data_IF_795396668105
#
_entry.id   IF_795396668105
#
_cell.length_a   1.000
_cell.length_b   1.000
_cell.length_c   1.000
_cell.angle_alpha   90.00
_cell.angle_beta   90.00
_cell.angle_gamma   90.00
#
_symmetry.space_group_name_H-M   'P 1'
#
loop_
_entity.id
_entity.type
_entity.pdbx_description
1 polymer ?
#
# COMPACT_ATOMS: atom_id res chain seq x y z
N UNK A 1 13.39 -3.46 6.59
CA UNK A 1 12.85 -5.00 6.45
C UNK A 1 13.01 -5.27 5.17
N UNK A 2 13.25 -6.74 4.88
CA UNK A 2 13.06 -6.90 3.47
C UNK A 2 11.55 -7.43 2.99
N UNK A 3 11.21 -6.51 2.13
CA UNK A 3 9.57 -6.83 1.14
C UNK A 3 9.68 -8.09 0.95
N UNK A 4 8.60 -9.25 1.34
CA UNK A 4 8.03 -10.57 0.84
C UNK A 4 8.62 -10.62 -0.39
N UNK A 5 9.88 -11.35 -1.36
CA UNK A 5 9.67 -11.27 -2.58
C UNK A 5 8.53 -11.63 -3.31
N UNK A 6 7.75 -12.18 -2.94
CA UNK A 6 6.21 -12.28 -3.58
C UNK A 6 5.68 -11.01 -4.14
N UNK A 7 5.88 -9.67 -3.18
CA UNK A 7 5.22 -8.69 -2.94
C UNK A 7 5.99 -8.05 -4.44
N UNK A 8 6.69 -8.36 -4.59
CA UNK A 8 7.62 -7.36 -5.61
C UNK A 8 7.56 -8.51 -7.16
N UNK A 9 7.16 -10.00 -6.86
CA UNK A 9 6.93 -10.83 -7.94
C UNK A 9 5.29 -10.39 -8.37
N UNK A 10 4.78 -9.76 -7.67
CA UNK A 10 3.16 -9.74 -8.25
C UNK A 10 3.41 -8.09 -8.53
N UNK A 11 3.89 -7.39 -8.48
CA UNK A 11 4.15 -5.82 -8.80
C UNK A 11 4.68 -5.66 -10.41
N UNK A 12 5.84 -7.03 -10.27
CA UNK A 12 6.19 -7.05 -11.95
C UNK A 12 5.38 -7.65 -12.49
N UNK A 13 5.15 -8.83 -12.14
CA UNK A 13 3.61 -9.62 -13.11
C UNK A 13 2.33 -8.32 -13.43
N UNK A 14 2.00 -7.36 -13.15
CA UNK A 14 0.93 -6.53 -13.16
C UNK A 14 1.73 -5.81 -14.01
N UNK A 15 2.58 -5.13 -13.52
CA UNK A 15 3.73 -4.14 -14.94
C UNK A 15 3.43 -4.52 -15.84
N UNK A 16 4.15 -6.09 -16.01
CA UNK A 16 4.33 -6.45 -17.56
C UNK A 16 3.09 -7.03 -18.25
N UNK A 17 2.01 -7.27 -17.68
CA UNK A 17 1.10 -7.58 -18.06
C UNK A 17 -0.02 -6.61 -18.62
N UNK A 18 0.02 -5.21 -17.89
CA UNK A 18 -0.81 -3.92 -18.08
C UNK A 18 0.49 -3.74 -19.40
N UNK A 19 1.26 -3.44 -19.47
CA UNK A 19 2.64 -3.19 -20.52
C UNK A 19 2.58 -3.72 -21.78
N UNK A 20 1.58 -4.69 -21.86
CA UNK A 20 1.79 -5.89 -23.02
C UNK A 20 -0.01 -5.19 -23.45
N UNK A 21 -0.33 -4.48 -23.07
CA UNK A 21 -1.97 -4.02 -23.60
C UNK A 21 -1.38 -2.83 -24.77
N UNK A 22 -2.48 -2.91 -25.65
CA UNK A 22 -1.74 -1.53 -26.49
C UNK A 22 -1.82 -0.12 -25.67
N UNK A 23 -0.99 0.51 -25.86
CA UNK A 23 -1.16 1.72 -25.39
C UNK A 23 -1.72 2.87 -25.27
N UNK A 24 -2.78 2.78 -26.09
CA UNK A 24 -3.83 3.58 -25.69
C UNK A 24 -5.05 3.01 -24.85
N UNK A 25 -4.87 1.86 -24.63
CA UNK A 25 -5.94 1.09 -23.43
C UNK A 25 -5.18 1.10 -22.42
N UNK A 26 -4.37 1.03 -22.28
CA UNK A 26 -3.40 1.07 -20.74
C UNK A 26 -4.36 1.91 -19.64
N UNK A 27 -4.46 1.11 -18.61
CA UNK A 27 -4.87 1.76 -17.39
C UNK A 27 -3.83 2.74 -16.69
N UNK A 28 -4.24 3.57 -16.13
CA UNK A 28 -3.22 4.34 -14.81
C UNK A 28 -3.22 3.23 -13.98
N UNK A 29 -1.65 3.01 -13.87
CA UNK A 29 -1.26 2.30 -12.84
C UNK A 29 -0.72 3.22 -11.87
N UNK A 30 -1.20 2.59 -10.40
CA UNK A 30 -1.18 3.06 -9.35
C UNK A 30 -0.60 1.88 -8.19
N UNK A 31 0.56 2.44 -7.54
CA UNK A 31 1.44 1.43 -7.03
C UNK A 31 1.47 1.81 -5.40
N UNK A 32 1.37 0.59 -4.20
CA UNK A 32 1.86 0.74 -2.86
C UNK A 32 2.92 0.41 -2.42
N UNK A 33 3.87 1.37 -1.84
CA UNK A 33 5.15 0.91 -1.43
C UNK A 33 4.87 0.63 0.13
N UNK A 34 5.80 -0.50 0.16
CA UNK A 34 5.58 -1.21 1.53
C UNK A 34 6.84 -0.73 2.30
N UNK A 35 7.87 -0.43 2.22
CA UNK A 35 8.79 0.20 3.20
C UNK A 35 8.72 1.27 3.73
N UNK A 36 9.17 1.70 4.36
CA UNK A 36 9.40 2.64 5.26
C UNK A 36 10.62 3.88 5.00
N UNK A 37 11.46 3.55 3.87
CA UNK A 37 12.15 4.04 3.36
C UNK A 37 11.87 4.38 1.86
N UNK A 38 10.36 4.25 1.39
CA UNK A 38 10.13 4.36 0.07
C UNK A 38 10.29 5.75 -0.53
N UNK A 39 9.84 6.98 0.45
CA UNK A 39 9.43 8.08 0.37
C UNK A 39 11.38 8.80 0.10
N UNK A 40 12.32 8.17 0.52
CA UNK A 40 13.84 8.28 0.37
C UNK A 40 14.00 7.48 -1.13
N UNK A 41 13.65 6.59 -1.29
CA UNK A 41 14.10 5.73 -2.74
C UNK A 41 13.07 6.28 -3.97
N UNK A 42 11.93 6.45 -3.63
CA UNK A 42 10.71 6.95 -5.09
C UNK A 42 10.35 8.95 -4.81
N UNK A 43 11.04 9.22 -3.78
CA UNK A 43 10.17 10.79 -3.27
C UNK A 43 8.78 10.49 -2.64
N UNK A 44 8.23 11.98 -2.79
CA UNK A 44 6.98 11.52 -2.35
C UNK A 44 5.86 10.98 -3.38
N UNK A 45 4.60 10.70 -2.31
CA UNK A 45 3.78 9.30 -3.04
C UNK A 45 2.46 10.72 -4.02
N UNK A 46 2.29 10.66 -5.21
CA UNK A 46 1.42 11.62 -6.03
C UNK A 46 0.15 11.58 -5.81
N UNK A 47 -0.48 10.57 -4.86
CA UNK A 47 -1.74 10.03 -4.86
C UNK A 47 -1.45 10.00 -3.36
N UNK A 48 -2.44 10.49 -2.56
CA UNK A 48 -2.63 11.07 -0.96
C UNK A 48 -4.53 10.66 -0.80
N UNK A 49 -5.12 9.03 -0.25
CA UNK A 49 -6.03 9.11 -0.42
C UNK A 49 -6.72 8.82 1.14
N UNK A 50 -7.73 10.19 1.73
CA UNK A 50 -8.14 10.11 2.75
C UNK A 50 -9.52 8.91 2.82
N UNK A 51 -9.20 7.96 3.55
CA UNK A 51 -9.99 6.90 4.12
C UNK A 51 -10.39 6.93 5.18
N UNK A 52 -10.71 8.55 5.94
CA UNK A 52 -10.45 8.47 7.80
C UNK A 52 -12.11 7.80 7.86
N UNK A 53 -12.94 7.70 6.78
CA UNK A 53 -14.68 7.55 6.84
C UNK A 53 -14.33 6.15 7.12
N UNK A 54 -13.71 5.73 6.34
CA UNK A 54 -13.78 3.87 6.34
C UNK A 54 -12.29 3.01 7.00
N UNK A 55 -11.91 3.70 8.38
CA UNK A 55 -11.02 3.47 9.10
C UNK A 55 -11.67 2.64 9.90
N UNK A 56 -12.72 2.22 10.58
CA UNK A 56 -13.48 1.18 10.96
C UNK A 56 -13.94 -0.15 10.05
N UNK A 57 -14.41 0.20 8.87
CA UNK A 57 -14.23 -1.20 7.76
C UNK A 57 -13.15 -1.58 7.85
N UNK A 58 -11.49 -0.76 7.56
CA UNK A 58 -10.01 -1.53 7.17
C UNK A 58 -10.07 -2.10 8.65
N UNK A 59 -10.73 -1.74 9.69
CA UNK A 59 -10.11 -2.19 11.10
C UNK A 59 -11.07 -3.61 11.38
N UNK A 60 -12.42 -3.42 10.84
CA UNK A 60 -13.05 -4.84 10.99
C UNK A 60 -12.64 -6.08 9.68
N UNK A 61 -11.73 -5.79 8.81
CA UNK A 61 -11.37 -6.48 7.80
C UNK A 61 -9.79 -7.22 8.06
N UNK A 62 -9.31 -6.81 8.81
CA UNK A 62 -8.26 -6.90 9.66
C UNK A 62 -8.93 -8.14 10.83
N UNK A 63 -9.93 -7.52 11.35
CA UNK A 63 -10.17 -8.39 12.62
C UNK A 63 -10.65 -10.02 12.06
N UNK A 64 -11.18 -9.70 10.85
CA UNK A 64 -11.69 -10.56 10.21
C UNK A 64 -10.67 -11.70 9.25
N UNK A 65 -9.41 -11.28 9.54
CA UNK A 65 -8.10 -12.79 9.54
C UNK A 65 -6.93 -12.14 10.55
N UNK A 66 -7.90 -11.98 11.66
CA UNK A 66 -7.02 -11.70 12.72
C UNK A 66 -6.15 -13.31 12.99
N UNK A 67 -5.90 -14.08 12.51
CA UNK A 67 -5.08 -15.48 12.26
C UNK A 67 -3.78 -15.24 12.05
N UNK A 68 -3.70 -13.90 10.83
CA UNK A 68 -2.69 -13.49 10.22
C UNK A 68 -2.49 -11.88 10.92
N UNK A 69 -3.58 -10.98 11.63
CA UNK A 69 -3.14 -9.94 11.81
C UNK A 69 -3.48 -9.48 13.37
N UNK A 70 -3.03 -10.51 14.11
CA UNK A 70 -3.52 -10.46 15.13
C UNK A 70 -2.46 -9.92 16.20
N UNK A 71 -1.31 -10.17 16.04
CA UNK A 71 -0.39 -9.62 16.22
C UNK A 71 -0.44 -8.01 16.23
N UNK A 72 -0.82 -7.23 14.68
CA UNK A 72 -0.84 -6.01 14.40
C UNK A 72 -2.36 -5.19 15.00
N UNK A 73 -3.05 -5.95 15.03
CA UNK A 73 -4.51 -5.71 15.63
C UNK A 73 -3.90 -5.29 17.29
N UNK A 74 -3.58 -5.76 18.07
CA UNK A 74 -2.84 -5.70 19.13
C UNK A 74 -1.68 -4.56 19.41
N UNK A 75 -0.91 -4.45 18.44
CA UNK A 75 0.08 -3.04 18.23
C UNK A 75 -1.31 -1.84 18.13
N UNK A 76 -2.10 -2.02 17.07
CA UNK A 76 -2.92 -0.84 17.17
C UNK A 76 -3.80 -0.81 18.30
N UNK A 77 -4.41 -1.23 19.39
CA UNK A 77 -4.87 -1.03 20.27
C UNK A 77 -3.98 -0.58 21.37
N UNK A 78 -2.82 -0.28 21.25
CA UNK A 78 -1.57 0.35 22.00
C UNK A 78 -1.35 1.43 22.07
N UNK A 79 -1.30 2.13 23.43
CA UNK A 79 -1.35 3.71 23.29
C UNK A 79 0.25 3.93 22.95
N UNK A 80 1.33 3.08 22.75
CA UNK A 80 2.52 3.37 22.53
C UNK A 80 2.89 3.56 20.97
N UNK A 81 1.82 3.29 20.19
CA UNK A 81 1.58 3.70 18.50
C UNK A 81 1.82 4.76 18.06
N UNK A 82 2.93 5.12 17.14
CA UNK A 82 3.73 6.12 16.71
C UNK A 82 2.46 6.67 15.87
N UNK A 83 2.23 7.94 15.53
CA UNK A 83 1.12 8.50 14.82
C UNK A 83 1.65 8.27 13.30
N UNK A 84 2.49 7.69 12.76
CA UNK A 84 2.60 7.60 11.78
C UNK A 84 1.84 6.08 11.11
N UNK A 85 2.37 4.82 12.05
CA UNK A 85 0.84 4.02 12.41
C UNK A 85 -0.15 4.15 12.24
N UNK A 86 -0.60 5.54 13.11
CA UNK A 86 -1.96 5.57 13.08
C UNK A 86 -2.61 6.48 11.99
N UNK A 87 -1.65 7.11 10.45
CA UNK A 87 -1.70 7.66 9.61
C UNK A 87 -2.17 6.67 9.18
N UNK A 88 -1.58 5.25 8.20
CA UNK A 88 -2.41 4.18 7.38
C UNK A 88 -3.42 3.88 7.49
N UNK A 89 -4.69 3.57 8.61
CA UNK A 89 -5.93 3.46 8.54
C UNK A 89 -6.79 4.73 8.06
N UNK A 90 -6.15 6.10 7.87
CA UNK A 90 -6.73 7.32 7.96
C UNK A 90 -6.38 7.62 6.28
N UNK A 91 -4.89 7.56 5.97
CA UNK A 91 -4.52 7.89 4.79
C UNK A 91 -3.71 6.96 4.16
N UNK A 92 -4.06 6.60 2.35
CA UNK A 92 -2.99 5.94 1.79
C UNK A 92 -2.65 6.22 0.52
N UNK A 93 -1.18 6.30 0.55
CA UNK A 93 -0.44 6.81 0.10
C UNK A 93 -0.17 5.90 -1.44
N UNK A 94 -0.30 6.44 -2.58
CA UNK A 94 -0.18 5.60 -3.58
C UNK A 94 1.06 6.18 -4.75
N UNK A 95 1.83 5.75 -5.69
CA UNK A 95 2.84 6.53 -6.76
C UNK A 95 2.36 6.00 -8.22
N UNK A 96 2.33 7.19 -8.76
CA UNK A 96 1.89 6.63 -10.58
C UNK A 96 3.14 5.96 -10.75
N UNK A 97 2.83 4.84 -11.85
CA UNK A 97 4.03 3.88 -12.45
C UNK A 97 3.84 4.55 -13.59
N UNK A 98 4.69 5.20 -14.29
CA UNK A 98 5.16 5.56 -15.97
C UNK A 98 5.76 4.90 -16.73
N UNK A 99 5.04 3.79 -17.44
CA UNK A 99 6.10 3.55 -18.63
C UNK A 99 6.81 4.09 -19.36
N UNK A 100 8.21 3.47 -19.42
CA UNK A 100 8.86 3.98 -20.34
C UNK A 100 8.91 3.90 -21.45
N UNK A 101 8.71 5.03 -22.52
CA UNK A 101 7.97 4.91 -23.89
C UNK A 101 8.93 4.14 -24.58
#
# INVERSE_FOLDING_TARGET
>A
MPVHPDHEATADAVIRTVERMPKEERPRLTLVAFSNDATEALGEPDIQNDITDFKELKIKAFEAHASQTGPFLKQLASPEIDGKQHSFLTVEPYWTYHFNS
#
